data_IF_396039245873
#
_entry.id   IF_396039245873
#
_cell.length_a   1.000
_cell.length_b   1.000
_cell.length_c   1.000
_cell.angle_alpha   90.00
_cell.angle_beta   90.00
_cell.angle_gamma   90.00
#
_symmetry.space_group_name_H-M   'P 1'
#
loop_
_entity.id
_entity.type
_entity.pdbx_description
1 polymer ?
#
# COMPACT_ATOMS: atom_id res chain seq x y z
N UNK A 1 31.06 -0.15 -18.17
CA UNK A 1 30.38 -1.18 -17.20
C UNK A 1 31.32 -2.55 -17.29
N UNK A 2 31.91 -3.18 -18.17
CA UNK A 2 32.21 -4.81 -18.94
C UNK A 2 34.29 -3.98 -17.87
N UNK A 3 34.54 -3.46 -16.53
CA UNK A 3 35.38 -3.57 -16.47
C UNK A 3 36.29 -3.62 -15.29
N UNK A 4 37.29 -4.67 -15.31
CA UNK A 4 37.72 -5.51 -13.94
C UNK A 4 38.09 -5.08 -13.39
N UNK A 5 38.54 -3.30 -13.15
CA UNK A 5 39.20 -2.87 -11.73
C UNK A 5 37.84 -2.34 -11.36
N UNK A 6 37.54 -2.49 -10.07
CA UNK A 6 35.98 -1.34 -10.15
C UNK A 6 36.33 -0.30 -10.01
N UNK A 7 37.60 0.41 -9.68
CA UNK A 7 37.99 1.91 -9.30
C UNK A 7 37.53 2.50 -10.99
N UNK A 8 37.97 2.10 -11.98
CA UNK A 8 37.66 2.14 -13.15
C UNK A 8 36.50 1.89 -14.32
N UNK A 9 35.22 0.86 -13.11
CA UNK A 9 34.02 1.28 -13.85
C UNK A 9 33.50 2.37 -13.99
N UNK A 10 32.55 2.86 -14.97
CA UNK A 10 31.73 3.79 -15.03
C UNK A 10 30.55 4.00 -13.46
N UNK A 11 30.77 4.98 -12.88
CA UNK A 11 29.70 4.99 -11.93
C UNK A 11 28.15 5.11 -12.44
N UNK A 12 26.78 5.27 -11.63
CA UNK A 12 25.94 4.99 -11.73
C UNK A 12 25.60 6.53 -12.78
N UNK A 13 25.87 7.54 -12.20
CA UNK A 13 25.77 8.53 -12.41
C UNK A 13 26.11 8.88 -13.68
N UNK A 14 27.74 8.47 -14.25
CA UNK A 14 27.87 8.75 -15.49
C UNK A 14 27.45 7.86 -16.59
N UNK A 15 26.82 6.80 -15.86
CA UNK A 15 25.87 6.17 -16.69
C UNK A 15 24.67 6.10 -17.54
N UNK A 16 24.31 7.13 -16.57
CA UNK A 16 22.64 7.63 -16.96
C UNK A 16 22.99 9.26 -18.00
N UNK A 17 24.25 9.67 -17.83
CA UNK A 17 24.83 10.62 -19.17
C UNK A 17 25.15 9.96 -20.04
N UNK A 18 25.09 8.64 -20.44
CA UNK A 18 25.67 8.02 -21.90
C UNK A 18 24.58 8.08 -22.49
N UNK A 19 24.69 8.35 -24.15
CA UNK A 19 23.65 8.77 -24.69
C UNK A 19 22.78 7.35 -25.69
N UNK A 20 23.21 6.36 -25.12
CA UNK A 20 22.39 4.83 -25.36
C UNK A 20 21.21 4.83 -23.74
N UNK A 21 21.47 5.14 -23.22
CA UNK A 21 20.63 5.51 -21.79
C UNK A 21 19.94 7.12 -21.19
N UNK A 22 20.27 7.83 -21.86
CA UNK A 22 20.25 9.28 -21.51
C UNK A 22 18.73 9.61 -22.38
N UNK A 23 18.09 8.75 -23.80
CA UNK A 23 17.17 9.28 -24.40
C UNK A 23 15.92 8.82 -23.01
N UNK A 24 15.89 7.85 -21.69
CA UNK A 24 15.56 8.09 -20.88
C UNK A 24 15.47 8.84 -19.42
N UNK A 25 16.29 9.59 -19.41
CA UNK A 25 16.58 10.73 -18.54
C UNK A 25 15.92 11.69 -17.95
N UNK A 26 15.23 11.35 -17.00
CA UNK A 26 13.96 12.00 -16.43
C UNK A 26 14.94 12.81 -15.08
N UNK A 27 15.55 14.18 -14.42
CA UNK A 27 15.57 14.50 -13.76
C UNK A 27 15.22 14.16 -12.29
N UNK A 28 13.91 14.13 -12.66
CA UNK A 28 12.67 14.00 -11.41
C UNK A 28 12.63 12.76 -10.89
N UNK A 29 13.10 11.67 -11.79
CA UNK A 29 13.28 10.24 -11.36
C UNK A 29 14.40 9.68 -10.62
N UNK A 30 15.50 10.23 -11.17
CA UNK A 30 16.75 10.21 -10.65
C UNK A 30 16.86 10.80 -9.80
N UNK A 31 16.79 12.08 -9.25
CA UNK A 31 16.72 13.10 -8.17
C UNK A 31 16.19 12.82 -7.12
N UNK A 32 15.33 12.15 -7.09
CA UNK A 32 13.83 11.51 -6.31
C UNK A 32 14.78 11.41 -5.18
N UNK A 33 14.06 11.92 -3.53
CA UNK A 33 14.38 11.75 -2.84
C UNK A 33 14.54 10.07 -1.95
N UNK A 34 15.68 9.57 -1.54
CA UNK A 34 15.94 8.32 -1.43
C UNK A 34 15.21 7.79 -0.25
N UNK A 35 14.89 6.87 -0.48
CA UNK A 35 13.89 5.83 0.91
C UNK A 35 14.90 6.23 2.01
N UNK A 36 14.71 5.30 2.75
CA UNK A 36 15.23 5.82 4.09
C UNK A 36 16.46 4.92 4.13
N UNK A 37 17.54 4.97 4.53
CA UNK A 37 18.66 4.37 4.16
C UNK A 37 18.41 3.06 4.89
N UNK A 38 19.12 2.27 4.41
CA UNK A 38 18.89 0.66 4.71
C UNK A 38 19.71 0.23 6.04
N UNK A 39 18.65 -0.27 6.89
CA UNK A 39 19.50 -0.66 8.07
C UNK A 39 20.00 -2.07 8.30
N UNK A 40 21.10 -2.32 7.94
CA UNK A 40 22.66 -3.16 7.70
C UNK A 40 22.44 -4.09 9.56
N UNK A 41 21.85 -2.73 10.40
CA UNK A 41 21.81 -3.85 11.65
C UNK A 41 21.62 -5.22 11.89
N UNK A 42 20.63 -5.45 10.93
CA UNK A 42 20.02 -7.20 11.47
C UNK A 42 21.06 -8.59 10.76
N UNK A 43 21.28 -7.51 9.63
CA UNK A 43 22.35 -8.59 8.58
C UNK A 43 23.51 -8.97 9.28
N UNK A 44 24.30 -7.72 9.93
CA UNK A 44 25.68 -8.01 10.65
C UNK A 44 25.69 -8.51 12.04
N UNK A 45 23.84 -8.94 12.84
CA UNK A 45 24.25 -9.75 13.80
C UNK A 45 24.32 -11.33 13.28
N UNK A 46 25.17 -11.95 14.59
CA UNK A 46 24.78 -13.58 14.28
C UNK A 46 23.12 -14.00 14.60
N UNK A 47 22.37 -14.00 14.18
CA UNK A 47 20.80 -14.90 14.34
C UNK A 47 20.61 -16.29 14.45
N UNK A 48 20.22 -16.90 15.14
CA UNK A 48 19.66 -18.42 14.91
C UNK A 48 18.51 -18.59 13.79
N UNK A 49 18.44 -19.76 13.47
CA UNK A 49 17.19 -19.46 12.76
C UNK A 49 16.20 -19.17 13.47
N UNK A 50 15.65 -19.79 14.28
CA UNK A 50 14.53 -19.15 15.20
C UNK A 50 14.44 -18.13 15.32
N UNK A 51 15.13 -17.20 15.84
CA UNK A 51 15.19 -15.95 15.59
C UNK A 51 15.02 -15.04 14.09
N UNK A 52 15.69 -15.64 12.97
CA UNK A 52 15.27 -15.18 11.82
C UNK A 52 13.96 -15.05 11.26
N UNK A 53 13.08 -16.60 12.12
CA UNK A 53 11.74 -16.89 11.67
C UNK A 53 11.23 -15.85 12.43
N UNK A 54 11.64 -15.41 13.54
CA UNK A 54 10.65 -14.41 14.32
C UNK A 54 10.64 -13.15 13.56
N UNK A 55 11.75 -12.92 13.54
CA UNK A 55 11.95 -11.59 12.79
C UNK A 55 11.19 -11.20 11.46
N UNK A 56 11.55 -11.90 10.53
CA UNK A 56 10.60 -12.30 9.24
C UNK A 56 8.92 -12.30 9.66
N UNK A 57 8.52 -12.72 10.78
CA UNK A 57 7.43 -13.23 11.30
C UNK A 57 6.39 -11.70 11.62
N UNK A 58 7.26 -10.92 12.35
CA UNK A 58 7.31 -9.33 12.94
C UNK A 58 7.69 -8.46 11.43
N UNK A 59 8.44 -8.82 10.61
CA UNK A 59 8.22 -7.60 9.27
C UNK A 59 6.80 -8.09 8.65
N UNK A 60 5.99 -8.85 8.60
CA UNK A 60 5.32 -9.26 7.66
C UNK A 60 3.70 -8.95 8.29
N UNK A 61 3.80 -9.08 10.02
CA UNK A 61 2.95 -9.08 10.55
C UNK A 61 2.74 -6.74 10.64
N UNK A 62 4.24 -6.17 10.32
CA UNK A 62 3.85 -4.54 10.58
C UNK A 62 3.37 -4.50 9.16
N UNK A 63 3.87 -4.40 8.36
CA UNK A 63 3.73 -4.51 6.87
C UNK A 63 2.39 -4.70 6.10
N UNK A 64 1.49 -5.67 6.89
CA UNK A 64 0.00 -6.00 6.70
C UNK A 64 -0.61 -4.60 7.79
N UNK A 65 0.05 -4.18 8.96
CA UNK A 65 -1.04 -3.49 9.35
C UNK A 65 -0.90 -2.06 9.07
N UNK A 66 0.45 -1.63 7.91
CA UNK A 66 0.93 -0.83 7.69
C UNK A 66 0.45 -0.34 6.18
N UNK A 67 0.39 -1.25 5.43
CA UNK A 67 -0.57 -1.30 3.89
C UNK A 67 -1.59 -1.99 3.53
N UNK A 68 -2.03 -2.83 4.54
CA UNK A 68 -3.53 -3.40 3.94
C UNK A 68 -5.01 -2.35 4.52
N UNK A 69 -4.89 -1.51 3.55
CA UNK A 69 -5.87 -0.16 3.78
C UNK A 69 -6.66 -0.62 2.93
N UNK A 70 -7.15 -1.45 2.88
CA UNK A 70 -8.21 -2.36 1.68
C UNK A 70 -9.06 -2.78 1.96
N UNK A 71 -9.15 -3.60 3.28
CA UNK A 71 -9.92 -4.31 4.28
C UNK A 71 -10.69 -4.11 5.58
N UNK A 72 -10.82 -3.22 5.82
CA UNK A 72 -12.26 -2.88 6.60
C UNK A 72 -11.53 -1.26 7.58
N UNK A 73 -12.12 -0.43 6.94
CA UNK A 73 -12.66 0.71 7.73
C UNK A 73 -13.22 0.61 8.73
N UNK A 74 -13.05 0.80 10.27
CA UNK A 74 -13.84 1.02 11.48
C UNK A 74 -14.83 2.14 11.34
N UNK A 75 -15.66 1.86 11.19
CA UNK A 75 -16.77 2.76 11.29
C UNK A 75 -17.47 3.19 12.56
N UNK A 76 -17.14 4.55 13.61
CA UNK A 76 -17.05 4.93 14.34
C UNK A 76 -16.48 4.79 15.26
N UNK A 77 -15.91 5.80 16.32
CA UNK A 77 -16.66 7.36 16.53
C UNK A 77 -15.03 8.29 17.16
N UNK A 78 -15.32 9.44 17.37
CA UNK A 78 -15.94 10.32 17.95
C UNK A 78 -15.93 11.69 17.04
N UNK A 79 -16.38 12.14 16.79
CA UNK A 79 -17.23 13.27 16.82
C UNK A 79 -16.37 14.85 18.10
N UNK A 80 -16.27 16.05 17.02
CA UNK A 80 -16.02 17.20 17.57
C UNK A 80 -16.51 18.41 16.69
N UNK A 81 -17.15 19.67 16.52
CA UNK A 81 -17.31 20.72 16.19
C UNK A 81 -18.97 20.89 15.67
N UNK A 82 -19.42 21.71 15.93
CA UNK A 82 -20.50 22.87 15.43
C UNK A 82 -21.72 22.00 14.74
N UNK A 83 -22.91 22.61 15.21
CA UNK A 83 -24.02 22.86 15.09
C UNK A 83 -24.73 23.62 13.99
N UNK A 84 -25.85 23.06 12.52
CA UNK A 84 -27.10 24.07 13.15
C UNK A 84 -27.92 22.87 12.01
N UNK A 85 -29.40 23.06 12.22
CA UNK A 85 -30.10 22.73 11.67
C UNK A 85 -31.33 20.89 11.71
N UNK A 86 -32.37 21.84 12.76
CA UNK A 86 -33.77 21.62 12.48
C UNK A 86 -34.33 20.49 12.67
N UNK A 87 -34.74 19.24 13.52
CA UNK A 87 -35.25 18.05 13.98
C UNK A 87 -36.96 19.00 13.69
N UNK A 88 -38.01 18.18 12.92
CA UNK A 88 -39.70 18.08 12.95
C UNK A 88 -39.72 16.88 13.14
N UNK A 89 -40.43 16.17 13.95
CA UNK A 89 -40.82 14.95 14.65
C UNK A 89 -42.45 15.30 13.78
N UNK A 90 -42.95 14.65 13.30
CA UNK A 90 -44.30 14.11 12.63
C UNK A 90 -43.93 12.65 12.09
N UNK A 91 -44.77 11.82 12.62
CA UNK A 91 -46.10 11.52 13.88
C UNK A 91 -46.69 10.45 12.70
N UNK A 92 -47.36 9.24 13.24
CA UNK A 92 -48.07 8.56 12.74
C UNK A 92 -47.70 6.78 12.23
N UNK A 93 -47.28 5.74 13.09
CA UNK A 93 -48.56 4.64 13.03
C UNK A 93 -48.57 3.69 12.12
N UNK A 94 -48.21 2.57 11.82
CA UNK A 94 -49.14 1.23 11.22
C UNK A 94 -48.64 0.62 9.88
N UNK A 95 -48.75 -0.96 9.63
CA UNK A 95 -49.08 -1.98 8.84
C UNK A 95 -48.02 -2.52 8.09
N UNK A 96 -48.52 -3.58 8.42
CA UNK A 96 -48.00 -5.16 7.53
C UNK A 96 -48.35 -5.23 6.18
N UNK A 97 -47.18 -5.12 5.56
CA UNK A 97 -47.24 -6.24 4.00
C UNK A 97 -46.35 -6.80 3.83
N UNK A 98 -46.58 -8.06 3.89
CA UNK A 98 -45.30 -8.97 2.95
C UNK A 98 -45.78 -9.39 1.82
N UNK A 99 -44.99 -9.47 0.91
CA UNK A 99 -45.29 -9.78 -0.53
C UNK A 99 -43.63 -10.27 -1.24
N UNK A 100 -43.42 -11.84 -1.39
CA UNK A 100 -42.83 -12.00 -2.27
C UNK A 100 -43.19 -12.02 -3.64
N UNK A 101 -42.43 -11.38 -4.46
CA UNK A 101 -42.24 -11.47 -5.94
C UNK A 101 -40.83 -11.30 -6.73
N UNK A 102 -39.86 -12.29 -7.10
CA UNK A 102 -39.66 -12.07 -8.21
C UNK A 102 -38.40 -11.13 -8.88
N UNK A 103 -36.70 -11.53 -9.27
CA UNK A 103 -36.01 -11.84 -9.97
C UNK A 103 -35.21 -10.84 -9.85
N UNK A 104 -33.88 -10.51 -10.90
CA UNK A 104 -33.37 -11.35 -11.45
C UNK A 104 -32.22 -12.24 -11.76
N UNK A 105 -31.18 -13.35 -12.18
CA UNK A 105 -30.62 -14.01 -12.51
C UNK A 105 -29.13 -12.79 -12.60
N UNK A 106 -27.93 -13.65 -12.25
CA UNK A 106 -26.79 -13.10 -12.27
C UNK A 106 -25.45 -13.77 -13.67
N UNK A 107 -25.39 -13.12 -14.88
CA UNK A 107 -24.87 -13.11 -16.03
C UNK A 107 -23.71 -13.41 -15.64
N UNK A 108 -22.36 -14.04 -15.01
CA UNK A 108 -20.64 -13.83 -14.87
C UNK A 108 -20.69 -15.12 -15.25
N UNK A 109 -20.64 -15.78 -15.94
CA UNK A 109 -19.68 -17.29 -15.93
C UNK A 109 -19.51 -18.08 -17.42
N UNK A 110 -18.30 -17.23 -18.20
CA UNK A 110 -17.24 -17.04 -19.62
C UNK A 110 -16.32 -16.67 -19.47
N UNK A 111 -15.34 -17.48 -19.12
CA UNK A 111 -14.18 -17.38 -19.65
C UNK A 111 -13.60 -18.90 -19.37
N UNK A 112 -13.38 -19.42 -21.22
CA UNK A 112 -12.46 -20.12 -20.87
C UNK A 112 -11.54 -19.60 -22.07
#
# INVERSE_FOLDING_TARGET
MLVIDPEKRISVENALLHPYINVWYDEAEVNAPAPAPYDHSVDEREHTVQQWKELIYQEVLEYEQTHNTLGIRPVGSHLNSQTDGVIEIDGEVDGLVDQSTNGPSNPFNRRR
#
